data_IF_182675394754
#
_entry.id   IF_182675394754
#
_cell.length_a   1.000
_cell.length_b   1.000
_cell.length_c   1.000
_cell.angle_alpha   90.00
_cell.angle_beta   90.00
_cell.angle_gamma   90.00
#
_symmetry.space_group_name_H-M   'P 1'
#
loop_
_entity.id
_entity.type
_entity.pdbx_description
1 polymer ?
#
# COMPACT_ATOMS: atom_id res chain seq x y z
N UNK A 1 -0.22 -13.17 11.11
CA UNK A 1 -0.79 -11.76 11.81
C UNK A 1 -0.39 -11.50 13.44
N UNK A 2 0.35 -10.97 14.27
CA UNK A 2 0.39 -10.86 15.74
C UNK A 2 -0.43 -10.10 16.43
N UNK A 3 -1.64 -10.94 16.56
CA UNK A 3 -2.81 -9.77 17.81
C UNK A 3 -1.92 -8.95 18.74
N UNK A 4 -1.30 -9.08 19.29
CA UNK A 4 -0.19 -8.17 19.98
C UNK A 4 -0.13 -6.68 19.75
N UNK A 5 0.73 -6.93 18.14
CA UNK A 5 0.70 -5.51 17.66
C UNK A 5 -0.39 -4.86 16.82
N UNK A 6 -1.56 -5.46 16.93
CA UNK A 6 -2.18 -4.98 16.55
C UNK A 6 -3.31 -4.10 17.74
N UNK A 7 -3.49 -5.09 18.67
CA UNK A 7 -3.55 -4.42 19.96
C UNK A 7 -2.87 -3.41 20.21
N UNK A 8 -1.30 -3.60 20.39
CA UNK A 8 -1.08 -2.14 21.09
C UNK A 8 -0.81 -0.82 19.75
N UNK A 9 -0.85 -1.32 18.27
CA UNK A 9 -1.26 -0.17 18.12
C UNK A 9 -2.32 0.77 18.24
N UNK A 10 -3.88 -0.31 18.36
CA UNK A 10 -4.95 0.45 18.90
C UNK A 10 -4.76 1.18 19.88
N UNK A 11 -3.92 0.37 21.21
CA UNK A 11 -3.91 1.86 22.41
C UNK A 11 -2.91 2.45 22.07
N UNK A 12 -1.79 2.67 21.12
CA UNK A 12 -0.92 3.71 21.15
C UNK A 12 -1.70 5.14 20.40
N UNK A 13 -2.93 4.54 19.09
CA UNK A 13 -3.87 5.63 18.40
C UNK A 13 -4.26 6.33 19.59
N UNK A 14 -5.17 5.79 20.45
CA UNK A 14 -6.33 6.12 20.98
C UNK A 14 -5.57 6.87 22.48
N UNK A 15 -4.34 6.59 22.71
CA UNK A 15 -3.32 7.38 23.71
C UNK A 15 -3.11 8.52 23.03
N UNK A 16 -2.38 8.76 21.36
CA UNK A 16 -2.09 9.62 20.59
C UNK A 16 -3.32 10.59 20.77
N UNK A 17 -4.67 9.74 20.02
CA UNK A 17 -6.02 10.71 19.76
C UNK A 17 -6.23 11.35 21.66
N UNK A 18 -6.39 10.98 22.24
CA UNK A 18 -6.17 11.47 23.84
C UNK A 18 -5.35 12.56 24.11
N UNK A 19 -4.41 12.71 24.08
CA UNK A 19 -3.66 13.47 24.07
C UNK A 19 -3.87 14.92 23.27
N UNK A 20 -3.77 14.64 22.01
CA UNK A 20 -3.95 15.83 21.00
C UNK A 20 -5.67 16.15 21.31
N UNK A 21 -6.64 15.50 21.68
CA UNK A 21 -7.57 16.64 22.45
C UNK A 21 -7.27 17.01 23.25
N UNK A 22 -6.53 16.69 24.33
CA UNK A 22 -6.65 17.44 25.61
C UNK A 22 -5.41 18.52 25.52
N UNK A 23 -4.88 18.40 24.44
CA UNK A 23 -3.73 19.49 24.13
C UNK A 23 -4.97 20.68 23.19
N UNK A 24 -5.72 20.53 22.56
CA UNK A 24 -6.72 21.40 21.43
C UNK A 24 -7.75 21.55 22.35
N UNK A 25 -8.48 21.61 23.93
CA UNK A 25 -9.03 21.85 24.55
C UNK A 25 -8.24 22.84 25.34
N UNK A 26 -7.00 22.36 25.54
CA UNK A 26 -6.23 23.48 26.56
C UNK A 26 -6.00 24.47 25.77
N UNK A 27 -5.34 24.46 24.51
CA UNK A 27 -5.57 25.48 23.50
C UNK A 27 -6.36 26.19 23.16
N UNK A 28 -7.84 25.90 23.31
CA UNK A 28 -8.83 26.54 23.38
C UNK A 28 -9.38 27.08 24.37
N UNK A 29 -8.78 26.93 25.24
CA UNK A 29 -9.18 27.87 26.97
C UNK A 29 -10.53 26.97 27.50
N UNK A 30 -10.79 25.62 26.95
CA UNK A 30 -12.12 25.14 27.33
C UNK A 30 -11.50 24.32 28.35
N UNK A 31 -12.75 23.81 29.52
CA UNK A 31 -12.23 22.40 30.56
C UNK A 31 -12.85 21.31 29.77
N UNK A 32 -11.69 20.11 29.67
CA UNK A 32 -11.97 18.48 29.30
C UNK A 32 -13.32 18.01 28.88
N UNK A 33 -14.47 18.44 29.89
CA UNK A 33 -15.76 17.96 29.57
C UNK A 33 -16.73 19.09 29.14
N UNK A 34 -16.23 20.11 28.32
CA UNK A 34 -17.09 21.18 27.74
C UNK A 34 -16.97 21.13 26.34
N UNK A 35 -15.33 20.98 25.95
CA UNK A 35 -15.11 20.71 24.67
C UNK A 35 -15.12 19.87 24.28
N UNK A 36 -16.67 19.94 22.82
CA UNK A 36 -16.80 19.19 22.49
C UNK A 36 -15.84 18.65 21.27
N UNK A 37 -17.01 16.89 20.93
CA UNK A 37 -16.18 15.86 20.39
C UNK A 37 -16.17 16.94 18.38
N UNK A 38 -17.57 17.58 18.26
CA UNK A 38 -17.59 18.65 17.36
C UNK A 38 -16.55 19.44 17.09
N UNK A 39 -16.11 20.26 17.97
CA UNK A 39 -15.31 21.23 17.76
C UNK A 39 -13.91 20.82 17.80
N UNK A 40 -13.64 19.69 18.36
CA UNK A 40 -12.38 18.64 18.32
C UNK A 40 -12.65 18.60 16.43
N UNK A 41 -13.51 17.72 15.83
CA UNK A 41 -13.59 17.28 14.83
C UNK A 41 -13.03 18.35 13.86
N UNK A 42 -13.63 19.60 14.04
CA UNK A 42 -13.64 21.24 13.20
C UNK A 42 -11.90 21.01 13.26
N UNK A 43 -11.66 21.17 14.56
CA UNK A 43 -9.84 21.61 14.19
C UNK A 43 -9.29 20.23 13.72
N UNK A 44 -9.71 19.34 13.52
CA UNK A 44 -9.16 17.82 12.93
C UNK A 44 -9.29 18.11 11.30
N UNK A 45 -10.49 18.95 11.00
CA UNK A 45 -10.63 19.38 9.42
C UNK A 45 -9.98 20.74 9.25
N UNK A 46 -10.00 21.47 9.82
CA UNK A 46 -8.95 22.80 10.20
C UNK A 46 -7.37 22.43 9.54
N UNK A 47 -6.80 21.37 10.56
CA UNK A 47 -5.64 21.37 10.46
C UNK A 47 -5.35 20.24 9.31
N UNK A 48 -6.14 19.48 8.56
CA UNK A 48 -6.23 18.72 7.18
C UNK A 48 -6.52 19.81 6.48
N UNK A 49 -7.01 21.00 6.41
CA UNK A 49 -7.62 21.71 5.28
C UNK A 49 -6.15 22.63 5.21
N UNK A 50 -5.56 22.90 6.35
CA UNK A 50 -4.79 23.88 6.33
C UNK A 50 -3.34 23.05 5.82
N UNK A 51 -3.09 21.89 5.91
CA UNK A 51 -2.22 21.12 5.41
C UNK A 51 -2.77 20.93 3.65
N UNK A 52 -4.00 21.08 3.33
CA UNK A 52 -4.72 21.16 2.02
C UNK A 52 -4.53 22.37 1.67
N UNK A 53 -4.57 23.36 2.25
CA UNK A 53 -3.96 24.84 1.48
C UNK A 53 -2.78 24.85 1.15
N UNK A 54 -1.41 23.88 1.51
CA UNK A 54 -0.33 24.19 1.15
C UNK A 54 0.25 23.88 -0.20
N UNK A 55 -1.02 23.55 -1.00
CA UNK A 55 -1.28 22.72 -2.47
C UNK A 55 -0.16 24.32 -2.77
N UNK A 56 1.10 24.40 -3.13
CA UNK A 56 1.52 25.30 -4.32
C UNK A 56 0.73 25.77 -4.96
N UNK A 57 1.03 26.81 -6.07
CA UNK A 57 0.21 27.26 -7.35
C UNK A 57 0.48 26.04 -8.07
N UNK A 58 -0.58 25.50 -8.68
CA UNK A 58 0.04 24.47 -9.60
C UNK A 58 0.36 24.94 -10.66
N UNK A 59 1.72 24.16 -11.04
CA UNK A 59 1.88 24.86 -12.40
C UNK A 59 1.36 24.78 -13.30
N UNK A 60 1.55 25.65 -14.22
CA UNK A 60 0.16 26.39 -15.23
C UNK A 60 -0.24 25.33 -16.20
N UNK A 61 0.62 24.32 -16.80
CA UNK A 61 0.44 23.30 -17.52
C UNK A 61 1.02 22.02 -16.48
N UNK A 62 0.32 21.29 -16.08
CA UNK A 62 0.24 19.90 -15.72
C UNK A 62 1.31 18.54 -16.95
N UNK A 63 2.35 18.56 -15.89
CA UNK A 63 3.73 17.76 -16.45
C UNK A 63 3.32 16.39 -16.99
N UNK A 64 2.11 16.06 -17.06
CA UNK A 64 1.43 14.89 -17.59
C UNK A 64 0.81 14.90 -19.04
N UNK A 65 0.92 16.06 -19.65
CA UNK A 65 0.46 16.88 -20.74
C UNK A 65 1.89 16.70 -21.85
N UNK A 66 3.03 16.70 -21.43
CA UNK A 66 4.14 16.17 -22.16
C UNK A 66 4.47 14.96 -22.02
N UNK A 67 3.32 13.51 -21.52
CA UNK A 67 3.40 12.14 -21.92
C UNK A 67 2.90 12.27 -23.48
N UNK A 68 3.42 10.83 -24.11
CA UNK A 68 3.02 10.43 -25.64
C UNK A 68 1.75 10.80 -25.97
N UNK A 69 1.69 10.55 -26.90
CA UNK A 69 0.08 9.87 -27.30
C UNK A 69 0.11 8.74 -27.52
N UNK A 70 -1.23 8.21 -27.84
CA UNK A 70 -1.08 6.64 -27.86
C UNK A 70 -0.62 5.93 -29.16
N UNK A 71 0.47 4.98 -29.06
CA UNK A 71 0.92 4.72 -30.29
C UNK A 71 -0.13 3.57 -31.72
N UNK A 72 0.34 3.46 -32.41
CA UNK A 72 -0.93 2.91 -33.06
C UNK A 72 -0.98 1.51 -32.42
N UNK A 73 -2.84 1.03 -32.60
CA UNK A 73 -3.93 0.29 -32.00
C UNK A 73 -4.03 0.68 -30.20
N UNK A 74 -3.09 1.59 -30.02
CA UNK A 74 -3.55 1.56 -27.98
C UNK A 74 -4.52 3.01 -28.07
N UNK A 75 -5.15 2.68 -27.23
CA UNK A 75 -5.78 3.82 -26.51
C UNK A 75 -5.26 4.80 -25.61
N UNK A 76 -5.63 6.09 -25.76
CA UNK A 76 -4.80 6.72 -24.51
C UNK A 76 -6.16 7.52 -23.48
N UNK A 77 -6.43 6.56 -22.56
CA UNK A 77 -7.45 7.50 -21.34
C UNK A 77 -6.53 8.07 -19.57
N UNK A 78 -7.49 9.13 -19.56
CA UNK A 78 -7.50 9.44 -17.71
C UNK A 78 -7.67 8.30 -17.01
N UNK A 79 -6.59 7.98 -16.45
CA UNK A 79 -6.88 7.06 -15.05
C UNK A 79 -7.76 7.09 -14.05
N UNK A 80 -8.25 6.30 -13.68
CA UNK A 80 -9.22 6.44 -12.49
C UNK A 80 -9.16 5.34 -11.56
N UNK A 81 -8.80 5.37 -9.95
CA UNK A 81 -8.53 4.42 -9.39
C UNK A 81 -10.00 3.68 -8.82
N UNK A 82 -11.39 4.03 -9.22
CA UNK A 82 -12.48 3.65 -9.26
C UNK A 82 -12.93 2.33 -10.50
N UNK A 83 -12.09 2.43 -11.75
CA UNK A 83 -12.45 1.48 -12.65
C UNK A 83 -11.79 -0.15 -12.30
N UNK A 84 -11.08 0.34 -11.34
CA UNK A 84 -10.25 -1.35 -10.62
C UNK A 84 -10.75 -1.75 -9.95
N UNK A 85 -11.82 -1.05 -9.01
CA UNK A 85 -12.54 -1.35 -7.87
C UNK A 85 -13.99 -1.89 -8.51
N UNK A 86 -13.86 -3.12 -9.56
CA UNK A 86 -15.39 -3.68 -10.01
C UNK A 86 -16.09 -3.81 -8.46
N UNK A 87 -17.11 -4.42 -8.42
CA UNK A 87 -18.22 -4.31 -7.38
C UNK A 87 -17.51 -6.03 -7.19
N UNK A 88 -16.66 -5.72 -5.50
CA UNK A 88 -16.33 -6.90 -5.23
C UNK A 88 -16.77 -7.00 -3.83
N UNK A 89 -17.99 -8.16 -3.59
CA UNK A 89 -18.78 -7.74 -2.18
C UNK A 89 -17.75 -8.40 -1.22
N UNK A 90 -16.79 -8.94 -1.26
CA UNK A 90 -16.09 -9.67 -0.20
C UNK A 90 -15.33 -8.62 0.82
N UNK A 91 -15.35 -7.35 -0.03
CA UNK A 91 -14.62 -6.05 0.89
C UNK A 91 -15.93 -5.42 1.86
N UNK A 92 -16.50 -5.54 1.69
CA UNK A 92 -17.59 -4.78 2.16
C UNK A 92 -17.92 -6.08 3.30
N UNK A 93 -17.74 -7.24 3.38
CA UNK A 93 -18.65 -8.64 4.60
C UNK A 93 -17.37 -8.43 5.86
N UNK A 94 -15.74 -8.04 5.47
CA UNK A 94 -14.84 -8.37 6.43
C UNK A 94 -14.69 -7.11 7.05
N UNK A 95 -15.69 -5.69 6.94
CA UNK A 95 -15.27 -4.70 7.35
C UNK A 95 -16.23 -3.96 8.32
N UNK A 96 -17.01 -5.28 8.61
CA UNK A 96 -18.41 -4.71 9.26
C UNK A 96 -18.35 -5.09 10.71
N UNK A 97 -17.12 -5.98 10.92
CA UNK A 97 -17.44 -6.25 12.31
C UNK A 97 -16.35 -5.40 13.19
N UNK A 98 -15.56 -4.58 12.53
CA UNK A 98 -14.60 -3.46 13.39
C UNK A 98 -15.14 -2.07 13.29
N UNK A 99 -15.19 -1.59 14.37
CA UNK A 99 -16.48 -0.89 15.11
C UNK A 99 -15.57 0.88 14.62
N UNK A 100 -16.05 1.42 13.92
CA UNK A 100 -15.92 1.96 12.86
C UNK A 100 -16.05 3.50 13.18
N UNK A 101 -14.93 3.61 13.68
CA UNK A 101 -14.81 5.19 14.00
C UNK A 101 -15.00 6.49 12.57
N UNK A 102 -15.72 7.09 12.60
CA UNK A 102 -16.33 8.01 12.11
C UNK A 102 -15.37 8.74 11.31
N UNK A 103 -14.01 8.95 12.20
CA UNK A 103 -12.85 9.45 11.82
C UNK A 103 -11.79 8.75 10.61
N UNK A 104 -12.09 7.67 10.86
CA UNK A 104 -11.16 6.77 9.83
C UNK A 104 -11.63 6.61 8.24
N UNK A 105 -13.45 6.28 8.76
CA UNK A 105 -13.80 6.37 7.04
C UNK A 105 -13.55 8.02 6.58
N UNK A 106 -13.64 8.89 7.41
CA UNK A 106 -13.32 10.09 7.03
C UNK A 106 -12.25 10.47 6.72
N UNK A 107 -10.99 10.12 7.34
CA UNK A 107 -9.50 9.97 6.86
C UNK A 107 -9.40 8.91 5.79
N UNK A 108 -10.09 7.70 5.14
CA UNK A 108 -9.72 7.07 4.34
C UNK A 108 -10.77 7.61 3.05
N UNK A 109 -11.83 8.54 3.20
CA UNK A 109 -12.49 9.00 2.47
C UNK A 109 -11.90 10.68 1.83
N UNK A 110 -11.25 10.82 2.71
CA UNK A 110 -9.78 11.83 2.13
C UNK A 110 -8.83 11.81 1.63
N UNK A 111 -8.33 10.59 2.18
CA UNK A 111 -7.13 9.76 1.00
C UNK A 111 -7.15 9.85 -0.13
N UNK A 112 -8.17 8.12 -0.11
CA UNK A 112 -9.16 8.14 -1.31
C UNK A 112 -9.25 9.23 -2.98
N UNK A 113 -9.83 10.10 -1.63
CA UNK A 113 -10.48 11.41 -2.64
C UNK A 113 -8.89 11.82 -3.21
N UNK A 114 -7.78 12.34 -2.14
CA UNK A 114 -6.49 12.78 -2.96
C UNK A 114 -6.09 12.05 -3.87
N UNK A 115 -5.56 10.57 -3.77
CA UNK A 115 -4.77 9.48 -4.60
C UNK A 115 -5.73 9.58 -6.01
N UNK A 116 -7.29 9.80 -6.15
CA UNK A 116 -8.39 9.99 -7.32
C UNK A 116 -7.33 11.15 -7.93
N UNK A 117 -7.76 12.18 -7.16
CA UNK A 117 -7.23 13.93 -7.53
C UNK A 117 -6.15 14.05 -8.23
N UNK A 118 -5.01 13.26 -7.55
CA UNK A 118 -3.76 13.41 -7.86
C UNK A 118 -3.41 12.46 -9.39
N UNK A 119 -4.06 11.08 -9.32
CA UNK A 119 -3.91 10.05 -10.59
C UNK A 119 -4.44 10.62 -11.62
N UNK A 120 -5.65 11.35 -11.73
CA UNK A 120 -6.43 12.23 -12.51
C UNK A 120 -5.73 13.24 -13.03
N UNK A 121 -5.02 13.82 -12.08
CA UNK A 121 -4.06 14.85 -12.13
C UNK A 121 -3.00 14.27 -13.10
N UNK A 122 -2.27 13.24 -13.04
CA UNK A 122 -1.29 13.05 -13.26
C UNK A 122 -0.67 11.85 -13.99
N UNK A 123 -1.79 10.81 -14.30
CA UNK A 123 -1.44 9.50 -15.07
C UNK A 123 -2.53 9.59 -16.00
N UNK A 124 -2.14 9.05 -16.76
CA UNK A 124 -2.56 8.51 -18.26
C UNK A 124 -2.16 7.09 -18.32
N UNK A 125 -3.41 5.98 -18.71
CA UNK A 125 -3.29 4.92 -19.09
C UNK A 125 -3.60 4.18 -20.55
N UNK A 126 -2.58 3.31 -21.30
CA UNK A 126 -2.91 3.20 -22.31
C UNK A 126 -2.78 2.17 -22.03
N UNK A 127 -4.44 1.30 -23.23
CA UNK A 127 -4.55 -0.01 -23.26
C UNK A 127 -4.41 -0.66 -24.78
N UNK A 128 -3.93 -1.47 -24.78
CA UNK A 128 -3.22 -2.01 -26.01
C UNK A 128 -3.58 -3.77 -25.70
N UNK A 129 -3.82 -4.22 -27.21
CA UNK A 129 -4.11 -5.60 -27.21
C UNK A 129 -3.03 -6.92 -26.30
N UNK A 130 -2.34 -5.69 -25.91
CA UNK A 130 -0.86 -6.56 -25.01
C UNK A 130 -1.29 -6.52 -23.73
N UNK A 131 -1.48 -5.70 -23.36
CA UNK A 131 -2.15 -5.14 -22.06
C UNK A 131 -2.06 -4.06 -21.45
N UNK A 132 -1.82 -3.13 -20.56
CA UNK A 132 -2.12 -2.12 -20.05
C UNK A 132 -0.70 -1.38 -19.94
N UNK A 133 -0.81 -0.61 -19.64
CA UNK A 133 0.60 0.88 -19.49
C UNK A 133 0.43 1.72 -18.67
N UNK A 134 0.52 2.26 -17.80
CA UNK A 134 0.02 3.48 -16.83
C UNK A 134 1.34 4.01 -16.68
N UNK A 135 1.35 6.12 -16.84
CA UNK A 135 2.53 6.58 -17.53
C UNK A 135 2.12 7.89 -16.30
N UNK A 136 2.82 8.13 -15.68
CA UNK A 136 2.74 9.66 -15.13
C UNK A 136 3.80 10.42 -15.02
N UNK A 137 3.66 11.86 -14.99
CA UNK A 137 4.78 12.58 -14.76
C UNK A 137 4.52 13.75 -13.86
N UNK A 138 5.16 13.66 -12.76
CA UNK A 138 4.47 14.68 -11.50
C UNK A 138 5.75 16.01 -11.37
N UNK A 139 4.94 16.91 -11.50
CA UNK A 139 6.05 18.15 -10.68
C UNK A 139 6.14 18.25 -9.40
N UNK A 140 6.45 18.00 -8.57
CA UNK A 140 6.98 18.44 -6.74
C UNK A 140 8.32 18.94 -6.87
N UNK A 141 8.48 20.29 -6.32
CA UNK A 141 9.59 20.63 -5.93
C UNK A 141 10.80 20.00 -4.99
N UNK A 142 11.65 19.34 -5.39
CA UNK A 142 12.73 18.59 -4.69
C UNK A 142 12.36 17.53 -4.53
N UNK A 143 11.61 16.74 -5.54
CA UNK A 143 11.05 15.36 -4.93
C UNK A 143 12.36 14.46 -6.29
N UNK A 144 12.56 14.76 -7.13
CA UNK A 144 14.24 14.11 -7.50
C UNK A 144 15.39 14.33 -6.36
N UNK A 145 15.48 15.12 -6.05
CA UNK A 145 16.44 15.90 -4.91
C UNK A 145 16.48 15.02 -3.79
N UNK A 146 15.20 14.83 -3.33
CA UNK A 146 15.09 13.86 -2.34
C UNK A 146 15.23 12.43 -2.41
N UNK A 147 14.53 12.35 -3.73
CA UNK A 147 15.07 10.70 -3.92
C UNK A 147 16.39 10.61 -4.02
N UNK A 148 17.38 11.21 -4.65
CA UNK A 148 19.06 11.52 -4.92
C UNK A 148 19.31 11.00 -3.73
N UNK A 149 19.30 11.75 -2.59
CA UNK A 149 19.76 12.06 -1.22
C UNK A 149 19.72 10.40 -0.75
N UNK A 150 17.83 10.27 -0.66
CA UNK A 150 17.98 8.75 0.04
C UNK A 150 18.17 7.83 -0.57
N UNK A 151 18.50 7.81 -2.08
CA UNK A 151 19.03 6.49 -3.02
C UNK A 151 20.67 6.07 -2.60
N UNK A 152 21.16 7.50 -2.28
CA UNK A 152 22.23 7.34 -1.92
C UNK A 152 22.69 6.99 -0.41
N UNK A 153 21.43 7.32 0.81
CA UNK A 153 22.00 7.12 2.29
C UNK A 153 21.26 5.88 2.47
N UNK A 154 19.69 5.48 1.81
CA UNK A 154 19.38 4.46 2.49
C UNK A 154 18.60 3.87 1.31
N UNK A 155 19.09 2.88 0.29
CA UNK A 155 18.04 2.60 -0.96
C UNK A 155 17.52 1.58 -0.58
N UNK A 156 16.99 1.25 0.55
CA UNK A 156 15.86 0.18 1.27
C UNK A 156 14.68 1.15 1.40
N UNK A 157 14.85 2.26 1.71
CA UNK A 157 13.55 3.39 2.01
C UNK A 157 12.59 3.40 0.72
N UNK A 158 13.43 3.98 -0.39
CA UNK A 158 12.35 4.77 -1.55
C UNK A 158 12.11 3.80 -2.20
N UNK A 159 11.57 2.85 -2.05
CA UNK A 159 10.61 2.22 -3.15
C UNK A 159 11.08 1.22 -4.25
N UNK A 160 12.49 1.32 -4.20
CA UNK A 160 13.29 0.98 -5.52
C UNK A 160 13.64 -0.66 -5.21
N UNK A 161 13.80 -1.92 -6.15
CA UNK A 161 14.12 -2.88 -6.39
C UNK A 161 15.18 -2.96 -6.30
N UNK A 162 16.24 -3.92 -4.85
CA UNK A 162 17.62 -4.25 -5.02
C UNK A 162 18.23 -5.50 -5.43
N UNK A 163 19.30 -5.42 -6.19
CA UNK A 163 20.08 -6.76 -6.00
C UNK A 163 21.36 -6.12 -4.98
N UNK A 164 21.52 -7.25 -4.46
CA UNK A 164 22.65 -7.17 -3.67
C UNK A 164 22.94 -5.65 -2.70
N UNK A 165 22.15 -5.17 -2.15
CA UNK A 165 21.63 -3.46 -1.65
C UNK A 165 21.99 -2.49 -2.56
N UNK A 166 21.96 -2.83 -3.43
CA UNK A 166 22.40 -1.98 -4.89
C UNK A 166 20.75 -1.90 -5.87
N UNK A 167 20.69 -0.04 -6.02
CA UNK A 167 19.16 -0.39 -6.91
C UNK A 167 19.49 -0.65 -8.50
N UNK A 168 18.41 -1.63 -8.89
CA UNK A 168 18.07 -2.18 -10.37
C UNK A 168 17.74 -1.33 -11.32
N UNK A 169 18.89 -0.88 -11.80
CA UNK A 169 18.99 0.00 -13.18
C UNK A 169 18.33 -0.71 -14.32
N UNK A 170 16.67 -0.11 -14.92
CA UNK A 170 16.13 -0.67 -16.02
C UNK A 170 16.61 0.30 -17.39
N UNK A 171 17.13 1.27 -17.15
CA UNK A 171 17.82 1.82 -18.67
C UNK A 171 18.08 3.29 -18.42
N UNK A 172 18.69 3.89 -19.41
CA UNK A 172 18.18 5.51 -19.20
C UNK A 172 18.08 5.96 -20.77
N UNK A 173 17.19 7.14 -20.65
CA UNK A 173 16.38 7.41 -21.82
C UNK A 173 16.19 8.85 -21.61
N UNK A 174 16.66 9.19 -22.86
CA UNK A 174 17.60 10.93 -23.18
C UNK A 174 17.51 11.40 -21.59
N UNK A 175 18.77 10.91 -21.43
CA UNK A 175 19.01 11.69 -19.85
C UNK A 175 18.94 11.02 -18.90
N UNK A 176 17.75 10.89 -17.95
CA UNK A 176 16.75 10.23 -17.33
C UNK A 176 17.39 8.78 -17.01
N UNK A 177 17.48 8.48 -15.73
CA UNK A 177 18.14 6.80 -15.14
C UNK A 177 16.53 6.37 -14.54
N UNK A 178 15.96 5.07 -15.07
CA UNK A 178 15.12 4.37 -14.67
C UNK A 178 15.23 3.52 -13.79
N UNK A 179 15.00 3.50 -12.67
CA UNK A 179 14.78 2.22 -12.07
C UNK A 179 13.65 1.27 -11.67
N UNK A 180 14.09 -0.04 -11.26
CA UNK A 180 12.53 -0.78 -10.89
C UNK A 180 12.51 -0.64 -9.50
N UNK A 181 11.26 -0.68 -9.16
CA UNK A 181 10.11 0.02 -7.98
C UNK A 181 9.46 -1.39 -7.98
N UNK A 182 9.17 -1.59 -6.25
CA UNK A 182 8.73 -2.59 -5.52
C UNK A 182 7.38 -2.58 -5.85
N UNK A 183 6.35 -1.35 -5.64
CA UNK A 183 5.20 -1.29 -5.84
C UNK A 183 4.86 -0.55 -6.64
N UNK A 184 3.44 -0.52 -7.31
CA UNK A 184 2.38 0.94 -7.92
C UNK A 184 2.59 2.28 -6.79
N UNK A 185 2.73 2.64 -7.22
CA UNK A 185 2.24 4.27 -6.46
C UNK A 185 0.49 4.27 -6.29
N UNK A 186 0.01 3.88 -7.53
CA UNK A 186 -1.07 4.31 -7.83
C UNK A 186 -2.11 3.31 -7.19
N UNK A 187 -1.83 2.41 -7.43
CA UNK A 187 -2.68 0.85 -6.88
C UNK A 187 -2.88 0.39 -5.69
N UNK A 188 -3.20 0.80 -5.26
CA UNK A 188 -3.72 0.21 -3.58
C UNK A 188 -4.79 -0.87 -3.22
N UNK A 189 -4.81 -1.38 -4.72
CA UNK A 189 -6.32 -2.27 -4.47
C UNK A 189 -6.05 -3.64 -3.61
N UNK A 190 -4.78 -4.00 -3.71
CA UNK A 190 -4.36 -5.44 -3.03
C UNK A 190 -4.40 -6.82 -4.00
N UNK A 191 -5.32 -6.16 -5.33
CA UNK A 191 -5.17 -7.65 -6.38
C UNK A 191 -4.32 -7.50 -7.10
N UNK A 192 -3.14 -8.99 -6.71
CA UNK A 192 -2.37 -9.24 -7.58
C UNK A 192 -2.43 -9.46 -9.66
N UNK A 193 -2.32 -9.03 -10.33
CA UNK A 193 -2.48 -9.56 -11.68
C UNK A 193 -1.77 -10.94 -11.95
N UNK A 194 -2.39 -11.75 -12.93
CA UNK A 194 -1.63 -12.63 -13.02
C UNK A 194 -0.62 -13.01 -13.95
N UNK A 195 -0.22 -12.13 -13.96
CA UNK A 195 1.16 -11.54 -14.53
C UNK A 195 1.61 -10.07 -13.67
N UNK A 196 2.67 -10.44 -12.97
CA UNK A 196 3.06 -9.55 -12.24
C UNK A 196 3.60 -8.33 -12.73
N UNK A 197 3.37 -7.36 -12.57
CA UNK A 197 3.59 -5.92 -13.89
C UNK A 197 4.88 -5.96 -13.70
N UNK A 198 5.69 -4.41 -14.18
CA UNK A 198 7.08 -3.80 -14.28
C UNK A 198 6.82 -2.79 -13.81
N UNK A 199 7.24 -2.04 -12.76
CA UNK A 199 7.29 -0.64 -12.01
C UNK A 199 8.55 -0.26 -11.87
N UNK A 200 8.88 0.61 -13.22
CA UNK A 200 9.79 1.70 -13.25
C UNK A 200 9.91 2.88 -12.60
N UNK A 201 10.86 3.33 -12.04
CA UNK A 201 10.86 5.27 -11.53
C UNK A 201 12.46 6.11 -12.16
N UNK A 202 11.69 6.91 -12.87
CA UNK A 202 12.93 8.13 -13.33
C UNK A 202 12.68 9.38 -12.69
N UNK A 203 13.88 10.29 -13.01
CA UNK A 203 13.46 11.74 -12.50
C UNK A 203 14.23 12.41 -13.23
N UNK A 204 13.78 13.18 -13.41
CA UNK A 204 14.08 14.99 -14.21
C UNK A 204 14.80 15.70 -13.46
N UNK A 205 15.92 15.87 -13.66
CA UNK A 205 16.54 16.58 -12.77
C UNK A 205 16.27 16.51 -11.06
N UNK A 206 15.56 17.89 -10.57
CA UNK A 206 15.48 17.73 -8.56
C UNK A 206 13.78 17.97 -8.60
N UNK A 207 12.70 17.88 -9.78
CA UNK A 207 11.46 18.51 -9.37
C UNK A 207 9.94 17.78 -10.33
N UNK A 208 10.57 16.79 -11.08
CA UNK A 208 10.11 16.05 -11.69
C UNK A 208 10.29 14.57 -12.20
N UNK A 209 9.05 13.72 -11.22
CA UNK A 209 9.24 12.02 -11.27
C UNK A 209 8.19 11.80 -12.55
N UNK A 210 9.26 10.92 -13.03
CA UNK A 210 8.44 9.80 -14.35
C UNK A 210 8.29 8.03 -13.59
N UNK A 211 6.74 8.40 -13.69
CA UNK A 211 6.84 7.00 -12.97
C UNK A 211 5.97 6.21 -13.92
N UNK A 212 6.25 4.53 -14.96
CA UNK A 212 5.68 3.82 -15.72
C UNK A 212 5.88 2.49 -15.02
N UNK A 213 4.08 1.91 -14.91
CA UNK A 213 3.59 0.35 -14.57
C UNK A 213 3.19 -0.16 -16.33
N UNK A 214 3.57 -1.16 -16.55
CA UNK A 214 3.23 -2.07 -17.43
C UNK A 214 3.52 -3.62 -17.40
N UNK A 215 2.23 -4.06 -17.95
CA UNK A 215 1.73 -5.53 -18.00
C UNK A 215 1.94 -5.81 -19.20
N UNK A 216 2.82 -6.86 -19.15
CA UNK A 216 3.61 -8.04 -20.21
C UNK A 216 3.92 -7.17 -21.60
N UNK A 217 4.21 -6.11 -21.55
CA UNK A 217 4.23 -5.47 -23.36
C UNK A 217 5.91 -4.32 -22.72
N UNK A 218 6.63 -5.02 -22.89
CA UNK A 218 8.21 -4.00 -22.83
C UNK A 218 8.57 -3.71 -23.79
N UNK A 219 8.32 -3.85 -24.75
CA UNK A 219 8.29 -3.10 -25.84
C UNK A 219 8.02 -1.78 -26.10
N UNK A 220 6.53 -1.72 -25.84
CA UNK A 220 5.58 -0.56 -25.91
C UNK A 220 6.19 -0.14 -24.48
N UNK A 221 6.19 -0.18 -24.11
CA UNK A 221 7.10 0.54 -23.16
C UNK A 221 8.05 1.36 -23.14
N UNK A 222 8.95 0.62 -23.69
CA UNK A 222 10.35 1.45 -23.84
C UNK A 222 10.07 2.50 -24.72
N UNK A 223 9.24 2.35 -25.62
CA UNK A 223 8.95 3.05 -26.84
C UNK A 223 7.85 4.24 -26.60
N UNK A 224 7.19 4.09 -25.78
CA UNK A 224 6.44 5.26 -24.32
C UNK A 224 7.26 5.90 -24.20
N UNK A 225 8.46 5.25 -23.29
CA UNK A 225 9.31 6.35 -22.61
C UNK A 225 10.08 6.87 -23.39
N UNK A 226 10.40 6.44 -24.88
CA UNK A 226 11.25 7.23 -25.64
C UNK A 226 10.74 8.42 -26.17
N UNK A 227 9.44 8.31 -26.05
CA UNK A 227 8.52 9.28 -26.94
C UNK A 227 7.89 10.46 -26.14
N UNK A 228 8.22 10.27 -24.69
CA UNK A 228 8.37 11.46 -23.55
C UNK A 228 8.74 12.60 -24.35
N UNK A 229 8.25 13.89 -24.13
CA UNK A 229 8.91 15.11 -23.94
C UNK A 229 9.45 16.04 -22.81
N UNK A 230 10.91 14.65 -23.50
CA UNK A 230 11.75 15.25 -21.81
C UNK A 230 12.32 16.87 -22.20
N UNK A 231 12.34 17.40 -23.38
CA UNK A 231 12.80 19.06 -23.54
C UNK A 231 11.97 19.56 -22.30
N UNK A 232 10.35 19.50 -22.59
CA UNK A 232 9.48 20.42 -22.07
C UNK A 232 9.70 20.01 -20.71
N UNK A 233 9.37 19.03 -20.35
CA UNK A 233 9.22 18.42 -19.03
C UNK A 233 10.70 19.29 -18.23
N UNK A 234 12.13 19.34 -18.93
CA UNK A 234 12.97 19.52 -18.07
C UNK A 234 13.08 21.54 -18.19
N UNK A 235 12.20 21.83 -19.23
CA UNK A 235 12.30 23.09 -19.38
C UNK A 235 11.08 23.84 -18.14
N UNK A 236 10.32 22.72 -17.34
CA UNK A 236 9.37 22.75 -16.53
C UNK A 236 10.09 23.53 -14.72
N UNK A 237 11.02 22.78 -14.94
CA UNK A 237 12.13 23.21 -14.01
C UNK A 237 12.73 24.15 -13.68
N UNK A 238 12.73 24.70 -11.93
CA UNK A 238 13.50 26.44 -12.03
C UNK A 238 14.69 26.72 -12.34
N UNK A 239 15.68 25.31 -12.50
CA UNK A 239 16.82 24.63 -12.82
C UNK A 239 17.10 24.14 -14.03
N UNK A 240 16.95 23.68 -15.46
CA UNK A 240 16.82 22.95 -16.33
C UNK A 240 18.08 21.66 -15.77
N UNK A 241 17.68 20.86 -15.98
CA UNK A 241 19.22 19.78 -15.89
C UNK A 241 19.80 19.36 -16.76
N UNK A 242 21.08 19.77 -17.12
CA UNK A 242 21.72 20.31 -18.43
C UNK A 242 22.54 18.96 -19.47
N UNK A 243 21.82 17.96 -19.11
CA UNK A 243 22.26 16.10 -19.40
C UNK A 243 20.85 15.87 -19.61
N UNK A 244 19.68 16.21 -19.91
CA UNK A 244 18.51 15.54 -19.95
C UNK A 244 17.81 16.17 -21.02
N UNK A 245 16.88 15.60 -21.98
CA UNK A 245 16.55 15.88 -23.29
C UNK A 245 17.00 15.56 -24.71
N UNK A 246 16.27 15.87 -25.26
CA UNK A 246 17.34 15.64 -27.29
C UNK A 246 18.72 15.41 -27.65
N UNK A 247 18.94 16.22 -26.87
CA UNK A 247 20.66 16.56 -26.74
C UNK A 247 21.44 15.26 -26.14
N UNK A 248 20.63 14.28 -25.62
CA UNK A 248 20.99 12.96 -25.63
C UNK A 248 20.96 11.82 -26.61
N UNK A 249 20.64 12.16 -27.66
CA UNK A 249 20.24 11.53 -28.54
C UNK A 249 19.21 10.76 -28.35
N UNK A 250 18.73 9.80 -29.53
CA UNK A 250 17.69 8.50 -29.67
C UNK A 250 18.18 7.70 -28.57
N UNK A 251 17.36 6.75 -28.17
CA UNK A 251 17.53 5.66 -27.75
C UNK A 251 17.99 4.36 -28.53
N UNK A 252 19.48 4.42 -28.71
CA UNK A 252 20.39 3.22 -29.48
C UNK A 252 19.94 1.59 -29.28
N UNK A 253 19.88 1.25 -30.28
CA UNK A 253 19.44 -0.09 -30.38
C UNK A 253 20.49 -1.24 -29.53
N UNK A 254 21.13 -0.66 -28.95
CA UNK A 254 22.26 -1.27 -28.18
C UNK A 254 21.34 -1.34 -26.41
N UNK A 255 20.98 -0.08 -25.95
CA UNK A 255 20.38 0.31 -24.91
C UNK A 255 19.19 -0.12 -24.96
N UNK A 256 17.98 0.18 -26.21
CA UNK A 256 16.56 -0.75 -26.14
C UNK A 256 17.07 -2.41 -26.05
N UNK A 257 18.38 -3.00 -26.37
CA UNK A 257 17.81 -4.64 -26.17
C UNK A 257 18.20 -4.56 -24.90
N UNK A 258 19.28 -3.88 -24.30
CA UNK A 258 19.81 -4.30 -22.88
C UNK A 258 18.21 -3.55 -21.90
N UNK A 259 17.56 -2.98 -22.22
CA UNK A 259 16.36 -2.93 -21.37
C UNK A 259 15.40 -3.64 -21.54
N UNK A 260 14.91 -4.43 -22.82
CA UNK A 260 14.12 -5.39 -22.63
C UNK A 260 14.88 -6.58 -21.89
N UNK A 261 16.11 -7.18 -22.18
CA UNK A 261 16.67 -7.71 -21.38
C UNK A 261 16.35 -7.07 -19.46
N UNK A 262 16.76 -6.14 -18.88
CA UNK A 262 16.39 -5.80 -17.46
C UNK A 262 14.69 -5.58 -17.54
N UNK A 263 13.74 -5.71 -18.22
CA UNK A 263 12.92 -5.82 -18.49
C UNK A 263 11.84 -7.04 -18.27
N UNK A 264 12.64 -7.89 -18.76
CA UNK A 264 12.47 -9.59 -18.38
C UNK A 264 13.10 -9.89 -16.71
N UNK A 265 14.17 -9.36 -16.60
CA UNK A 265 14.68 -9.94 -15.16
C UNK A 265 13.83 -9.28 -14.08
N UNK A 266 13.14 -8.14 -14.50
CA UNK A 266 11.98 -7.38 -13.14
C UNK A 266 11.46 -8.26 -13.56
N UNK A 267 10.51 -8.34 -14.43
CA UNK A 267 9.33 -9.45 -14.07
C UNK A 267 9.37 -10.94 -13.39
N UNK A 268 10.60 -11.20 -13.91
CA UNK A 268 11.58 -12.76 -13.44
C UNK A 268 11.65 -12.58 -11.69
N UNK A 269 12.16 -11.24 -11.85
CA UNK A 269 12.42 -11.69 -9.91
C UNK A 269 10.89 -11.04 -9.54
N UNK A 270 9.80 -10.60 -9.97
CA UNK A 270 8.69 -10.52 -9.10
C UNK A 270 8.42 -11.76 -9.03
N UNK A 271 7.99 -12.58 -10.45
CA UNK A 271 7.06 -14.05 -10.43
C UNK A 271 7.95 -14.41 -9.38
N UNK A 272 9.56 -14.76 -8.90
CA UNK A 272 9.74 -15.34 -7.85
C UNK A 272 9.82 -15.29 -6.68
N UNK A 273 9.40 -13.59 -6.31
CA UNK A 273 8.69 -12.83 -5.02
C UNK A 273 7.52 -13.28 -4.86
N UNK A 274 6.54 -13.26 -6.21
CA UNK A 274 4.86 -13.46 -5.59
C UNK A 274 5.46 -15.34 -5.02
N UNK A 275 5.74 -16.13 -5.75
CA UNK A 275 5.87 -17.41 -5.22
C UNK A 275 6.54 -18.26 -3.74
N UNK A 276 7.13 -17.08 -3.67
CA UNK A 276 8.09 -16.63 -2.51
C UNK A 276 7.19 -16.60 -1.15
N UNK A 277 6.01 -15.62 -1.50
CA UNK A 277 5.60 -15.20 -0.81
C UNK A 277 3.97 -16.12 -0.56
N UNK A 278 3.74 -16.51 -1.53
CA UNK A 278 2.45 -17.85 -1.77
C UNK A 278 3.29 -18.91 -1.16
N UNK A 279 4.56 -19.34 -0.42
CA UNK A 279 4.84 -20.59 -0.10
C UNK A 279 5.14 -20.00 1.58
N UNK A 280 5.50 -18.87 1.15
CA UNK A 280 5.83 -18.52 3.49
C UNK A 280 4.06 -18.29 3.80
N UNK A 281 3.17 -18.03 2.93
CA UNK A 281 1.74 -18.01 3.53
C UNK A 281 1.29 -19.24 3.77
N UNK A 282 1.72 -20.40 2.69
CA UNK A 282 1.23 -21.65 2.76
C UNK A 282 1.74 -22.94 4.00
N UNK A 283 3.02 -22.36 4.45
CA UNK A 283 3.86 -22.73 5.53
C UNK A 283 3.28 -22.32 7.14
N UNK A 284 2.51 -20.76 7.01
CA UNK A 284 2.52 -20.24 7.73
C UNK A 284 1.21 -20.48 8.18
N UNK A 285 0.02 -20.96 7.06
CA UNK A 285 -1.54 -21.47 7.22
C UNK A 285 -1.36 -22.15 8.71
N UNK A 286 -2.59 -22.65 9.23
CA UNK A 286 -1.85 -23.66 10.64
C UNK A 286 -2.12 -24.45 9.85
N UNK A 287 -1.88 -25.54 10.52
CA UNK A 287 -1.32 -26.89 10.11
C UNK A 287 -3.19 -27.40 10.61
N UNK A 288 -3.98 -27.37 10.03
CA UNK A 288 -5.54 -27.89 10.21
C UNK A 288 -5.34 -28.53 11.67
N UNK A 289 -5.35 -27.96 12.97
CA UNK A 289 -5.06 -28.95 14.15
C UNK A 289 -5.85 -29.90 13.87
N UNK A 290 -5.92 -30.94 13.50
CA UNK A 290 -6.52 -32.29 12.96
C UNK A 290 -8.00 -31.75 14.60
N UNK A 291 -9.04 -32.64 14.58
CA UNK A 291 -9.61 -32.12 15.89
C UNK A 291 -9.49 -33.70 16.14
N UNK A 292 -8.36 -34.23 16.74
CA UNK A 292 -8.09 -35.37 17.25
C UNK A 292 -8.30 -35.21 18.56
N UNK A 293 -7.88 -33.70 19.24
CA UNK A 293 -8.34 -33.48 20.46
C UNK A 293 -9.83 -33.31 21.00
N UNK A 294 -10.29 -32.39 19.99
CA UNK A 294 -11.46 -32.16 20.34
C UNK A 294 -12.95 -33.61 20.03
N UNK A 295 -12.47 -34.49 19.07
CA UNK A 295 -13.49 -35.62 19.07
C UNK A 295 -12.90 -36.66 20.25
N UNK A 296 -11.66 -36.55 20.75
CA UNK A 296 -11.23 -37.01 21.61
C UNK A 296 -12.12 -37.31 22.93
N UNK A 297 -11.84 -35.77 23.53
CA UNK A 297 -12.84 -35.37 24.27
C UNK A 297 -14.79 -35.59 24.30
N UNK A 298 -14.68 -35.45 23.11
CA UNK A 298 -16.23 -35.95 22.56
C UNK A 298 -16.19 -37.07 22.91
N UNK A 299 -15.43 -37.93 22.26
CA UNK A 299 -15.66 -39.86 22.37
C UNK A 299 -15.69 -40.05 23.92
N UNK A 300 -14.78 -39.41 24.60
CA UNK A 300 -14.48 -39.27 26.16
C UNK A 300 -15.46 -39.19 27.35
N UNK A 301 -16.19 -38.24 26.66
CA UNK A 301 -17.76 -38.29 27.20
C UNK A 301 -18.79 -38.56 26.70
N UNK A 302 -18.73 -39.36 26.04
CA UNK A 302 -19.66 -40.08 25.54
C UNK A 302 -19.62 -41.27 26.01
N UNK A 303 -18.58 -41.61 26.20
CA UNK A 303 -18.04 -42.77 27.22
C UNK A 303 -18.67 -42.97 28.73
N UNK A 304 -18.62 -41.97 29.08
CA UNK A 304 -18.44 -41.27 30.40
C UNK A 304 -19.78 -41.44 30.41
N UNK A 305 -20.85 -40.89 29.37
CA UNK A 305 -22.03 -40.77 29.95
C UNK A 305 -23.09 -42.40 29.75
N UNK A 306 -22.47 -42.67 29.01
CA UNK A 306 -22.87 -44.96 28.50
C UNK A 306 -22.43 -45.51 29.38
N UNK A 307 -21.49 -45.47 30.82
CA UNK A 307 -21.34 -46.34 31.92
C UNK A 307 -22.38 -45.88 32.66
N UNK A 308 -23.79 -46.62 32.31
CA UNK A 308 -24.75 -46.41 33.56
C UNK A 308 -24.37 -46.01 35.07
N UNK A 309 -24.95 -45.09 35.82
CA UNK A 309 -25.94 -45.39 36.49
C UNK A 309 -26.15 -46.07 37.92
N UNK A 310 -24.86 -47.02 38.38
CA UNK A 310 -25.22 -47.49 39.64
C UNK A 310 -23.78 -47.66 40.27
N UNK A 311 -22.93 -46.16 40.30
CA UNK A 311 -21.96 -46.16 41.46
C UNK A 311 -21.65 -45.05 41.72
N UNK A 312 -22.31 -44.27 42.77
CA UNK A 312 -22.02 -42.88 42.99
C UNK A 312 -20.56 -42.95 43.61
N UNK A 313 -19.38 -43.21 42.98
CA UNK A 313 -17.58 -42.54 43.23
C UNK A 313 -17.49 -41.61 43.07
N UNK A 314 -17.75 -40.90 44.80
CA UNK A 314 -16.85 -39.91 44.88
C UNK A 314 -15.85 -39.10 43.98
N UNK A 315 -15.98 -37.78 43.58
CA UNK A 315 -14.84 -37.61 42.99
C UNK A 315 -13.83 -36.54 44.28
N UNK A 316 -12.54 -37.67 44.65
CA UNK A 316 -11.91 -36.58 45.55
C UNK A 316 -11.06 -35.74 44.76
N UNK A 317 -11.01 -34.89 45.07
CA UNK A 317 -9.97 -34.08 44.57
C UNK A 317 -9.51 -32.90 46.17
N UNK A 318 -7.72 -33.21 46.19
CA UNK A 318 -7.30 -32.83 47.25
C UNK A 318 -7.38 -33.64 48.90
N UNK A 319 -8.32 -34.25 48.71
CA UNK A 319 -8.24 -35.44 49.95
C UNK A 319 -9.85 -34.68 50.98
N UNK A 320 -9.93 -33.60 50.57
CA UNK A 320 -11.54 -33.59 51.36
C UNK A 320 -12.94 -33.52 50.25
N UNK A 321 -13.40 -34.33 51.12
CA UNK A 321 -14.74 -34.37 50.31
C UNK A 321 -16.09 -33.12 50.54
N UNK A 322 -16.44 -33.08 49.59
CA UNK A 322 -17.46 -32.08 49.29
C UNK A 322 -18.38 -32.50 48.82
N UNK A 323 -19.54 -31.92 49.74
CA UNK A 323 -21.02 -32.28 49.88
C UNK A 323 -21.56 -31.53 48.92
N UNK A 324 -22.32 -32.12 47.57
CA UNK A 324 -22.74 -31.51 46.28
C UNK A 324 -23.98 -31.13 46.35
N UNK A 325 -24.56 -30.86 47.91
CA UNK A 325 -26.16 -30.68 47.88
C UNK A 325 -26.29 -28.76 48.01
N UNK A 326 -25.52 -28.08 48.09
CA UNK A 326 -25.62 -26.36 47.50
C UNK A 326 -25.20 -26.00 46.17
N UNK A 327 -26.01 -25.77 45.20
CA UNK A 327 -25.59 -24.78 44.20
C UNK A 327 -25.49 -23.15 45.50
N UNK A 328 -23.86 -23.25 44.38
CA UNK A 328 -23.45 -21.48 44.41
C UNK A 328 -22.42 -21.47 45.73
N UNK A 329 -21.68 -21.77 45.91
CA UNK A 329 -20.45 -21.80 46.41
C UNK A 329 -19.05 -21.94 46.05
N UNK A 330 -18.59 -21.45 45.64
CA UNK A 330 -16.75 -22.18 45.18
C UNK A 330 -15.98 -22.54 46.49
N UNK A 331 -15.42 -23.61 46.46
CA UNK A 331 -14.84 -24.35 47.21
C UNK A 331 -13.19 -23.69 47.52
N UNK A 332 -13.22 -22.97 48.76
CA UNK A 332 -11.47 -22.88 48.61
C UNK A 332 -10.52 -21.65 48.07
N UNK A 333 -10.70 -19.98 48.36
CA UNK A 333 -9.87 -19.06 48.94
C UNK A 333 -9.44 -19.34 50.29
N UNK A 334 -8.70 -19.55 50.55
CA UNK A 334 -7.83 -19.12 51.74
C UNK A 334 -6.27 -18.17 51.27
#
# INVERSE_FOLDING_TARGET
MNGFAIAFAAIAAATAIGVDYMAQAQAADEPLGSYSVAAYSQTVSDRVGGLLKTAEPAPPVPARDYLPDAPPGWERRAWSPVDESGDDPIKTESMADMDDSTVMRAAEGVMSGKEIARAERDVWEYVGPSGTIRLSATHEDSIGRSFTRKLKSDPGTINVMLRHGRPIKFGKVAGVTFYGAKRDEWDSSGTLPLTPPIFVRGHVGNDIEITAYAEGNHDTLIDLLAAIDYDALNEMQATPARRVGSAQGPLSAAQRKTMLVRAGQLENARVKARRALEKAAEAEAPAKQEPKAANRLEMQAKHALNRGADDPKRLKVGGEDCDTQRVGKFCGVK
#
